data_IF_306324142065
#
_entry.id   IF_306324142065
#
_cell.length_a   1.000
_cell.length_b   1.000
_cell.length_c   1.000
_cell.angle_alpha   90.00
_cell.angle_beta   90.00
_cell.angle_gamma   90.00
#
_symmetry.space_group_name_H-M   'P 1'
#
loop_
_entity.id
_entity.type
_entity.pdbx_description
1 polymer ?
#
# COMPACT_ATOMS: atom_id res chain seq x y z
N UNK A 1 27.70 8.31 20.41
CA UNK A 1 26.41 6.92 21.51
C UNK A 1 27.00 5.40 20.82
N UNK A 2 26.59 4.61 21.71
CA UNK A 2 26.53 3.30 21.08
C UNK A 2 25.45 3.24 20.09
N UNK A 3 25.26 2.82 19.19
CA UNK A 3 23.96 2.57 18.37
C UNK A 3 23.29 0.98 19.10
N UNK A 4 22.23 0.88 19.48
CA UNK A 4 21.33 -0.01 19.44
C UNK A 4 20.96 -0.79 18.90
N UNK A 5 21.24 -2.32 18.44
CA UNK A 5 21.02 -3.10 17.05
C UNK A 5 20.26 -2.75 16.19
N UNK A 6 19.30 -2.11 16.45
CA UNK A 6 18.06 -1.90 15.78
C UNK A 6 18.25 -0.68 15.06
N UNK A 7 19.12 0.33 15.66
CA UNK A 7 19.64 1.88 14.80
C UNK A 7 20.65 1.00 13.69
N UNK A 8 21.49 0.29 14.28
CA UNK A 8 22.28 0.09 13.25
C UNK A 8 21.94 -1.06 12.30
N UNK A 9 21.07 -2.06 12.16
CA UNK A 9 20.43 -2.54 11.28
C UNK A 9 19.43 -1.53 10.18
N UNK A 10 19.07 -0.41 10.79
CA UNK A 10 18.72 0.27 10.45
C UNK A 10 19.77 1.72 9.14
N UNK A 11 20.85 1.78 9.55
CA UNK A 11 21.91 2.70 8.79
C UNK A 11 22.69 1.72 7.76
N UNK A 12 22.86 0.09 8.47
CA UNK A 12 23.53 -0.98 7.06
C UNK A 12 22.35 -1.04 6.12
N UNK A 13 21.22 -1.13 6.28
CA UNK A 13 19.93 -1.05 5.31
C UNK A 13 19.91 0.00 4.59
N UNK A 14 20.38 1.31 5.16
CA UNK A 14 20.22 2.23 4.19
C UNK A 14 21.75 2.51 3.22
N UNK A 15 22.72 1.71 3.90
CA UNK A 15 23.95 1.36 3.00
C UNK A 15 24.13 1.04 1.67
N UNK A 16 23.42 -0.24 2.26
CA UNK A 16 23.28 -1.61 1.15
C UNK A 16 22.44 -1.16 0.14
N UNK A 17 21.72 -0.38 0.05
CA UNK A 17 20.28 0.21 -0.58
C UNK A 17 20.98 1.21 -1.78
N UNK A 18 21.76 2.09 -1.14
CA UNK A 18 21.94 3.37 -1.58
C UNK A 18 22.46 2.96 -3.32
N UNK A 19 21.30 4.00 -3.92
CA UNK A 19 21.78 3.64 -5.54
C UNK A 19 20.92 3.19 -5.87
N UNK A 20 20.70 1.86 -5.26
CA UNK A 20 19.70 0.78 -6.12
C UNK A 20 17.98 1.19 -6.41
N UNK A 21 18.32 2.52 -6.33
CA UNK A 21 16.56 2.81 -6.81
C UNK A 21 15.67 2.13 -5.50
N UNK A 22 14.27 1.97 -6.45
CA UNK A 22 13.16 1.31 -5.55
C UNK A 22 13.49 -0.16 -5.84
N UNK A 23 13.32 -0.78 -4.20
CA UNK A 23 13.64 -2.62 -4.21
C UNK A 23 12.42 -2.76 -4.20
N UNK A 24 11.99 -3.97 -4.38
CA UNK A 24 11.15 -4.62 -4.19
C UNK A 24 11.28 -6.45 -4.28
N UNK A 25 10.71 -7.22 -3.26
CA UNK A 25 10.91 -8.47 -3.02
C UNK A 25 9.65 -8.98 -4.49
N UNK A 26 9.63 -10.13 -4.93
CA UNK A 26 8.49 -10.90 -5.55
C UNK A 26 7.62 -10.80 -4.10
N UNK A 27 6.03 -10.98 -5.34
CA UNK A 27 5.09 -11.40 -3.87
C UNK A 27 5.02 -12.94 -3.12
N UNK A 28 4.94 -12.43 -1.97
CA UNK A 28 5.04 -13.66 -1.06
C UNK A 28 3.07 -14.30 -1.05
N UNK A 29 3.08 -15.72 -1.11
CA UNK A 29 2.08 -16.86 -1.83
C UNK A 29 1.53 -17.42 -0.62
N UNK A 30 0.13 -17.20 -0.58
CA UNK A 30 -0.04 -18.12 0.45
C UNK A 30 0.35 -19.36 0.32
N UNK A 31 0.26 -20.25 2.02
CA UNK A 31 0.72 -21.58 1.71
C UNK A 31 -0.08 -22.69 2.18
N UNK A 32 -1.19 -22.25 2.86
CA UNK A 32 -2.34 -22.41 3.24
C UNK A 32 -3.66 -22.11 2.85
N UNK A 33 -4.45 -22.54 2.54
CA UNK A 33 -5.79 -21.63 2.32
C UNK A 33 -6.25 -20.64 4.16
N UNK A 34 -6.97 -19.83 3.41
CA UNK A 34 -7.64 -19.23 4.71
C UNK A 34 -8.67 -18.76 4.15
N UNK A 35 -9.64 -18.55 5.63
CA UNK A 35 -10.58 -17.78 5.58
C UNK A 35 -10.40 -16.93 6.42
N UNK A 36 -11.02 -15.30 6.02
CA UNK A 36 -10.30 -14.13 6.96
C UNK A 36 -11.67 -13.98 7.15
N UNK A 37 -11.92 -13.49 8.01
CA UNK A 37 -13.69 -12.70 8.75
C UNK A 37 -13.42 -11.62 8.79
N UNK A 38 -14.76 -10.78 8.71
CA UNK A 38 -14.73 -8.85 8.83
C UNK A 38 -14.23 -9.06 10.65
N UNK A 39 -13.07 -7.60 10.20
CA UNK A 39 -13.12 -7.28 11.82
C UNK A 39 -13.54 -6.03 11.81
N UNK A 40 -13.71 -5.91 13.18
CA UNK A 40 -14.53 -4.49 13.55
C UNK A 40 -13.55 -3.26 13.89
N UNK A 41 -13.66 -2.33 12.70
CA UNK A 41 -13.17 -1.14 12.68
C UNK A 41 -12.79 -0.38 13.93
N UNK A 42 -13.82 -0.39 14.71
CA UNK A 42 -13.83 0.48 16.11
C UNK A 42 -13.23 -0.43 17.19
N UNK A 43 -12.27 -1.56 17.33
CA UNK A 43 -12.09 -2.76 18.07
C UNK A 43 -10.44 -2.34 18.46
N UNK A 44 -10.00 -1.26 18.87
CA UNK A 44 -8.39 -1.15 18.94
C UNK A 44 -7.65 -2.19 19.60
N UNK A 45 -7.13 -3.70 19.03
CA UNK A 45 -6.21 -4.51 19.92
C UNK A 45 -5.77 -5.39 18.84
N UNK A 46 -4.98 -6.11 19.10
CA UNK A 46 -4.58 -7.70 18.59
C UNK A 46 -5.54 -8.70 18.09
N UNK A 47 -6.63 -8.40 18.70
CA UNK A 47 -8.18 -9.15 18.22
C UNK A 47 -8.31 -8.92 16.63
N UNK A 48 -7.78 -8.05 15.92
CA UNK A 48 -8.34 -8.10 14.83
C UNK A 48 -7.73 -8.87 13.38
N UNK A 49 -6.91 -9.89 14.07
CA UNK A 49 -5.65 -10.18 13.03
C UNK A 49 -5.74 -11.62 12.86
N UNK A 50 -5.97 -12.30 11.41
CA UNK A 50 -5.72 -13.33 11.44
C UNK A 50 -4.54 -13.47 10.95
N UNK A 51 -4.21 -14.55 11.08
CA UNK A 51 -2.70 -15.63 10.58
C UNK A 51 -2.79 -16.16 9.81
N UNK A 52 -1.93 -15.85 8.78
CA UNK A 52 -2.11 -16.75 7.31
C UNK A 52 -0.86 -16.93 7.02
N UNK A 53 -0.75 -18.40 6.55
CA UNK A 53 1.01 -18.37 6.49
C UNK A 53 0.87 -18.47 5.14
N UNK A 54 2.11 -17.56 4.58
CA UNK A 54 3.01 -17.76 3.49
C UNK A 54 4.40 -18.05 3.10
N UNK A 55 4.62 -18.46 1.95
CA UNK A 55 5.74 -19.17 1.24
C UNK A 55 7.18 -17.93 1.43
N UNK A 56 7.90 -18.25 1.98
CA UNK A 56 9.13 -17.36 2.38
C UNK A 56 10.65 -17.87 2.08
N UNK A 57 11.61 -17.81 0.97
CA UNK A 57 12.52 -18.29 0.44
C UNK A 57 13.72 -17.07 0.03
N UNK A 58 14.80 -17.43 -0.39
CA UNK A 58 15.74 -16.59 -0.48
C UNK A 58 15.48 -15.26 -1.33
N UNK A 59 15.04 -15.53 -2.90
CA UNK A 59 14.22 -14.44 -3.48
C UNK A 59 13.59 -13.30 -3.27
N UNK A 60 12.77 -13.56 -1.91
CA UNK A 60 12.51 -12.75 -1.41
C UNK A 60 12.81 -11.53 -0.49
N UNK A 61 13.95 -11.89 -0.27
CA UNK A 61 14.97 -11.38 1.07
C UNK A 61 16.45 -10.66 0.08
N UNK A 62 16.80 -11.37 -0.60
CA UNK A 62 17.89 -11.29 -0.99
C UNK A 62 18.06 -10.12 -2.54
N UNK A 63 17.07 -9.41 -2.63
CA UNK A 63 16.54 -8.59 -3.65
C UNK A 63 17.29 -7.17 -2.84
N UNK A 64 17.14 -7.21 -1.36
CA UNK A 64 17.63 -5.94 -0.32
C UNK A 64 19.37 -6.10 0.25
N UNK A 65 19.71 -6.97 -0.53
CA UNK A 65 21.20 -7.43 0.02
C UNK A 65 21.24 -8.54 1.08
N UNK A 66 22.38 -8.51 1.76
CA UNK A 66 23.16 -9.21 3.40
C UNK A 66 22.32 -8.49 4.29
N UNK A 67 21.15 -8.14 4.83
CA UNK A 67 20.51 -7.42 5.56
C UNK A 67 20.15 -8.01 6.37
N UNK A 68 20.50 -7.44 8.00
CA UNK A 68 20.02 -7.97 9.27
C UNK A 68 18.75 -8.51 9.09
N UNK A 69 18.18 -9.78 10.04
CA UNK A 69 16.75 -9.59 10.29
C UNK A 69 16.03 -8.94 10.75
N UNK A 70 16.46 -8.15 11.58
CA UNK A 70 16.32 -6.75 12.36
C UNK A 70 15.87 -5.80 11.56
N UNK A 71 16.52 -5.76 9.90
CA UNK A 71 16.07 -4.54 8.97
C UNK A 71 15.12 -4.60 8.20
N UNK A 72 14.14 -5.95 8.53
CA UNK A 72 12.99 -6.22 7.70
C UNK A 72 12.04 -5.25 8.32
N UNK A 73 11.92 -4.61 9.61
CA UNK A 73 10.87 -4.33 9.54
C UNK A 73 10.93 -2.38 9.39
N UNK A 74 12.36 -2.22 9.03
CA UNK A 74 12.36 -0.88 8.17
C UNK A 74 11.57 -1.10 6.49
N UNK A 75 11.39 -2.58 6.06
CA UNK A 75 10.34 -2.54 4.99
C UNK A 75 9.22 -2.09 5.01
N UNK A 76 8.66 -1.90 3.86
CA UNK A 76 7.50 -1.44 3.70
C UNK A 76 6.65 -2.43 3.13
N UNK A 77 5.37 -2.76 3.70
CA UNK A 77 4.69 -3.34 2.99
C UNK A 77 3.45 -2.48 1.70
N UNK A 78 3.68 -3.35 0.57
CA UNK A 78 2.75 -3.08 -0.77
C UNK A 78 1.87 -4.12 -0.75
N UNK A 79 0.43 -4.16 -0.52
CA UNK A 79 -0.63 -5.27 -0.86
C UNK A 79 -0.83 -5.25 -2.48
N UNK A 80 -1.51 -6.28 -2.72
CA UNK A 80 -1.75 -6.31 -4.05
C UNK A 80 -2.98 -5.77 -4.33
N UNK A 81 -3.36 -4.60 -5.15
CA UNK A 81 -4.64 -3.90 -5.51
C UNK A 81 -5.75 -4.59 -5.31
N UNK A 82 -6.08 -5.65 -5.63
CA UNK A 82 -6.93 -6.62 -5.40
C UNK A 82 -7.62 -7.38 -4.20
N UNK A 83 -6.54 -7.88 -3.38
CA UNK A 83 -7.16 -7.27 -1.90
C UNK A 83 -7.32 -6.56 -1.20
N UNK A 84 -6.56 -5.36 -1.61
CA UNK A 84 -6.94 -3.82 -0.74
C UNK A 84 -8.05 -3.87 -1.15
N UNK A 85 -8.55 -3.79 -2.83
CA UNK A 85 -9.99 -3.21 -2.72
C UNK A 85 -11.08 -4.23 -2.06
N UNK A 86 -11.27 -5.37 -1.75
CA UNK A 86 -11.77 -5.85 -0.57
C UNK A 86 -11.61 -5.87 0.17
N UNK A 87 -10.35 -5.30 1.12
CA UNK A 87 -10.49 -4.55 2.11
C UNK A 87 -9.51 -5.14 3.04
N UNK A 88 -8.53 -6.27 2.47
CA UNK A 88 -7.60 -7.11 3.25
C UNK A 88 -6.83 -5.67 3.78
N UNK A 89 -5.70 -5.68 4.88
CA UNK A 89 -4.59 -5.20 5.15
C UNK A 89 -4.00 -6.22 5.85
N UNK A 90 -2.51 -6.22 5.55
CA UNK A 90 -1.23 -7.08 6.30
C UNK A 90 -1.46 -5.80 7.75
N UNK A 91 -1.31 -6.46 8.79
CA UNK A 91 -1.30 -5.52 9.70
C UNK A 91 0.08 -6.20 10.37
N UNK A 92 0.87 -7.03 9.76
CA UNK A 92 2.73 -6.99 10.09
C UNK A 92 2.86 -8.79 10.00
N UNK A 93 4.60 -9.21 10.04
CA UNK A 93 5.36 -10.06 10.57
C UNK A 93 5.14 -10.88 12.00
N UNK A 94 4.34 -10.05 12.79
CA UNK A 94 4.20 -10.33 14.52
C UNK A 94 3.10 -11.04 14.80
N UNK A 95 3.62 -12.06 15.78
CA UNK A 95 2.16 -12.81 16.10
C UNK A 95 1.24 -11.76 17.14
N UNK A 96 0.18 -12.61 17.26
CA UNK A 96 -1.01 -12.22 18.28
C UNK A 96 -0.40 -11.58 19.94
N UNK A 97 1.26 -11.61 20.53
CA UNK A 97 1.46 -10.72 20.94
C UNK A 97 2.64 -9.75 20.89
N UNK A 98 2.28 -9.22 19.66
CA UNK A 98 3.47 -8.43 18.88
C UNK A 98 4.92 -8.95 18.60
N UNK A 99 5.05 -10.28 19.09
CA UNK A 99 6.47 -10.89 18.81
C UNK A 99 6.71 -11.28 17.05
N UNK A 100 7.57 -10.51 17.12
CA UNK A 100 8.17 -10.64 15.45
C UNK A 100 8.77 -12.36 14.94
N UNK A 101 8.27 -12.37 14.37
CA UNK A 101 7.26 -13.94 13.88
C UNK A 101 8.94 -14.61 13.34
N UNK A 102 9.73 -13.73 12.48
CA UNK A 102 10.97 -13.90 11.89
C UNK A 102 11.66 -13.99 12.77
N UNK A 103 12.08 -15.48 13.22
CA UNK A 103 13.51 -15.79 14.73
C UNK A 103 14.46 -15.91 13.28
N UNK A 104 16.10 -15.51 14.49
CA UNK A 104 17.46 -15.63 13.42
C UNK A 104 17.41 -17.25 13.08
N UNK A 105 17.39 -18.35 13.47
CA UNK A 105 16.90 -19.63 13.27
C UNK A 105 15.98 -19.47 11.93
N UNK A 106 15.14 -18.82 11.74
CA UNK A 106 14.36 -18.93 10.21
C UNK A 106 14.98 -18.38 9.00
N UNK A 107 15.71 -17.24 9.36
CA UNK A 107 16.64 -16.43 8.56
C UNK A 107 17.55 -17.17 8.11
N UNK A 108 18.32 -17.59 9.11
CA UNK A 108 19.62 -18.64 8.56
C UNK A 108 18.72 -19.63 7.51
N UNK A 109 18.37 -20.15 8.17
CA UNK A 109 17.62 -20.89 6.89
C UNK A 109 17.46 -20.68 5.78
N UNK A 110 16.76 -19.41 5.71
CA UNK A 110 16.10 -19.28 4.20
C UNK A 110 17.67 -18.58 3.64
N UNK A 111 18.34 -18.04 4.33
CA UNK A 111 19.87 -17.64 3.26
C UNK A 111 20.44 -18.62 3.19
N UNK A 112 20.31 -19.58 3.71
CA UNK A 112 20.83 -21.67 3.32
C UNK A 112 19.78 -22.11 2.12
N UNK A 113 18.81 -21.13 1.83
CA UNK A 113 18.09 -21.73 0.65
C UNK A 113 16.86 -22.22 0.77
N UNK A 114 16.96 -22.63 2.31
CA UNK A 114 15.23 -23.45 2.87
C UNK A 114 14.12 -22.23 2.68
N UNK A 115 13.06 -23.20 2.11
CA UNK A 115 11.59 -22.61 2.22
C UNK A 115 10.97 -22.35 3.62
N UNK A 116 10.48 -21.55 4.03
CA UNK A 116 9.68 -21.58 5.31
C UNK A 116 8.16 -21.31 5.40
N UNK A 117 7.54 -21.38 6.38
CA UNK A 117 5.99 -20.75 6.12
C UNK A 117 6.57 -19.47 7.10
N UNK A 118 6.23 -18.45 6.75
CA UNK A 118 5.85 -17.15 7.62
C UNK A 118 4.39 -17.18 8.29
N UNK A 119 4.13 -17.07 9.53
CA UNK A 119 2.99 -16.33 9.35
C UNK A 119 3.08 -14.94 9.65
N UNK A 120 1.86 -13.88 8.66
CA UNK A 120 1.88 -13.02 8.61
C UNK A 120 -0.15 -12.60 9.14
N UNK A 121 0.00 -11.38 9.80
CA UNK A 121 -1.25 -10.91 10.22
C UNK A 121 -2.05 -10.19 9.19
N UNK A 122 -2.91 -10.67 8.76
CA UNK A 122 -4.43 -10.25 7.90
C UNK A 122 -5.41 -9.56 8.75
N UNK A 123 -5.54 -8.14 8.99
CA UNK A 123 -7.05 -7.61 8.96
C UNK A 123 -7.66 -8.04 7.94
N UNK A 124 -9.32 -7.92 7.96
CA UNK A 124 -10.17 -7.69 6.69
C UNK A 124 -11.07 -6.67 7.18
N UNK A 125 -11.12 -5.29 6.81
CA UNK A 125 -11.75 -4.37 7.13
C UNK A 125 -13.37 -4.25 6.11
N UNK A 126 -13.21 -4.87 5.31
CA UNK A 126 -14.51 -5.47 4.39
C UNK A 126 -15.67 -5.85 5.40
N UNK A 127 -16.39 -5.84 4.79
CA UNK A 127 -17.86 -6.61 5.48
C UNK A 127 -18.42 -8.03 5.37
N UNK A 128 -17.58 -8.29 4.48
CA UNK A 128 -18.01 -9.97 4.54
C UNK A 128 -16.34 -11.04 4.42
N UNK A 129 -16.65 -12.11 4.76
CA UNK A 129 -15.55 -12.99 4.53
C UNK A 129 -14.73 -13.22 3.44
N UNK A 130 -13.89 -13.08 3.43
CA UNK A 130 -12.63 -13.47 1.80
C UNK A 130 -12.11 -14.60 2.48
N UNK A 131 -11.98 -15.48 1.31
CA UNK A 131 -11.50 -16.84 1.01
C UNK A 131 -10.03 -16.50 0.41
N UNK A 132 -8.95 -16.78 0.85
CA UNK A 132 -8.15 -16.43 -0.11
C UNK A 132 -7.46 -18.12 0.04
N UNK A 133 -7.44 -18.49 -1.47
CA UNK A 133 -6.89 -19.55 -1.89
C UNK A 133 -5.00 -19.92 -1.83
N UNK A 134 -4.82 -21.11 -1.97
CA UNK A 134 -2.99 -21.78 -1.96
C UNK A 134 -3.01 -21.13 -3.31
N UNK A 135 -1.51 -20.63 -3.01
CA UNK A 135 -0.78 -20.07 -4.19
C UNK A 135 -1.54 -18.61 -4.18
N UNK A 136 -2.30 -17.81 -3.77
CA UNK A 136 -2.50 -16.49 -3.87
C UNK A 136 -1.90 -15.43 -3.61
N UNK A 137 -1.29 -14.91 -4.31
CA UNK A 137 -0.21 -13.38 -4.28
C UNK A 137 -0.50 -12.34 -2.96
N UNK A 138 -0.61 -12.01 -2.15
CA UNK A 138 -0.93 -11.60 -1.58
C UNK A 138 -0.27 -9.99 -1.40
N UNK A 139 0.77 -9.69 -1.07
CA UNK A 139 1.61 -8.59 -0.66
C UNK A 139 3.10 -9.21 -1.30
N UNK A 140 3.47 -7.54 -1.73
CA UNK A 140 5.47 -7.66 -1.64
C UNK A 140 5.76 -6.59 -0.73
N UNK A 141 7.54 -6.82 -0.29
CA UNK A 141 8.08 -5.74 0.56
C UNK A 141 8.74 -4.83 -0.83
N UNK A 142 8.33 -3.82 -0.12
CA UNK A 142 9.79 -2.53 -0.92
C UNK A 142 10.01 -1.67 0.04
N UNK A 143 10.98 -0.73 -0.15
CA UNK A 143 11.90 0.12 0.19
C UNK A 143 12.12 1.00 -0.86
N UNK A 144 12.24 2.24 -0.42
CA UNK A 144 12.65 3.78 -0.99
C UNK A 144 13.99 3.91 -0.66
N UNK A 145 14.46 3.60 0.51
CA UNK A 145 15.75 4.03 0.78
C UNK A 145 16.72 4.23 -0.42
N UNK A 146 16.64 3.35 -1.36
CA UNK A 146 18.11 3.40 -2.55
C UNK A 146 17.16 4.00 -3.57
N UNK A 147 15.85 4.87 -3.51
CA UNK A 147 15.50 5.90 -4.40
C UNK A 147 15.43 6.85 -4.27
N UNK A 148 15.52 7.73 -4.95
CA UNK A 148 15.39 9.46 -4.74
C UNK A 148 14.42 10.06 -5.33
N UNK A 149 14.24 10.10 -4.09
CA UNK A 149 13.15 11.87 -4.01
C UNK A 149 12.63 12.48 -4.99
N UNK A 150 11.61 12.44 -5.77
CA UNK A 150 11.29 13.42 -6.78
C UNK A 150 10.56 14.76 -5.54
N UNK A 151 10.72 15.50 -5.49
CA UNK A 151 10.35 16.55 -5.12
C UNK A 151 11.01 18.18 -5.87
N UNK A 152 10.13 19.10 -4.97
CA UNK A 152 10.59 20.48 -5.57
C UNK A 152 10.59 21.22 -7.36
N UNK A 153 11.32 22.32 -7.66
CA UNK A 153 11.54 21.83 -8.96
C UNK A 153 12.07 20.53 -9.89
N UNK A 154 12.70 19.52 -8.76
CA UNK A 154 12.91 18.43 -10.17
C UNK A 154 11.27 17.49 -10.46
N UNK A 155 10.34 17.34 -9.50
CA UNK A 155 9.39 16.66 -9.55
C UNK A 155 8.46 17.98 -10.61
N UNK A 156 8.70 19.25 -10.05
CA UNK A 156 7.55 20.26 -11.57
C UNK A 156 8.00 19.73 -12.60
N UNK A 157 9.66 20.17 -12.95
CA UNK A 157 10.28 19.48 -14.14
C UNK A 157 9.69 18.27 -14.53
N UNK A 158 9.72 17.04 -14.26
CA UNK A 158 9.15 16.14 -14.84
C UNK A 158 7.66 16.20 -15.10
N UNK A 159 6.94 16.35 -14.42
CA UNK A 159 5.49 16.99 -14.60
C UNK A 159 5.55 17.41 -16.15
N UNK A 160 5.74 19.08 -15.65
CA UNK A 160 5.77 19.53 -16.98
C UNK A 160 6.43 19.39 -18.08
N UNK A 161 7.43 18.89 -18.20
CA UNK A 161 8.09 18.12 -19.36
C UNK A 161 7.23 16.77 -19.99
N UNK A 162 6.59 16.37 -19.20
CA UNK A 162 5.42 15.09 -19.67
C UNK A 162 6.02 13.75 -19.44
N UNK A 163 7.15 13.82 -18.88
CA UNK A 163 7.70 12.74 -18.11
C UNK A 163 6.59 11.84 -17.35
N UNK A 164 6.53 12.25 -16.32
CA UNK A 164 5.09 12.27 -15.75
C UNK A 164 4.17 12.84 -16.41
N UNK A 165 3.06 11.88 -17.00
CA UNK A 165 1.59 12.69 -17.40
C UNK A 165 0.69 12.15 -16.51
N UNK A 166 0.16 13.78 -16.08
CA UNK A 166 -1.06 13.46 -15.17
C UNK A 166 -2.39 14.11 -16.26
N UNK A 167 -3.43 13.34 -16.46
CA UNK A 167 -4.56 13.72 -17.48
C UNK A 167 -5.60 14.70 -16.64
N UNK A 168 -6.15 15.63 -16.97
CA UNK A 168 -7.47 16.56 -16.95
C UNK A 168 -6.27 17.91 -16.54
N UNK A 169 -7.16 18.95 -15.81
CA UNK A 169 -6.83 20.05 -15.37
C UNK A 169 -6.00 20.71 -14.00
N UNK A 170 -5.19 20.89 -14.16
CA UNK A 170 -4.70 21.71 -12.54
C UNK A 170 -5.48 22.80 -12.14
N UNK A 171 -5.58 22.34 -10.48
CA UNK A 171 -6.92 23.12 -10.17
C UNK A 171 -8.12 22.43 -9.79
N UNK A 172 -8.07 21.81 -10.79
CA UNK A 172 -9.46 21.14 -11.01
C UNK A 172 -9.42 19.63 -10.44
N UNK A 173 -8.76 18.73 -11.09
CA UNK A 173 -8.52 17.24 -11.20
C UNK A 173 -7.63 16.91 -10.61
N UNK A 174 -6.34 17.59 -10.79
CA UNK A 174 -5.01 17.45 -9.76
C UNK A 174 -4.29 18.84 -9.19
N UNK A 175 -3.47 18.78 -8.22
CA UNK A 175 -3.09 19.72 -7.63
C UNK A 175 -1.86 19.72 -6.80
N UNK A 176 -0.46 20.67 -7.13
CA UNK A 176 0.69 20.30 -6.48
C UNK A 176 0.37 20.21 -4.74
N UNK A 177 1.06 19.00 -4.21
CA UNK A 177 0.98 19.14 -2.77
C UNK A 177 2.59 19.72 -2.24
N UNK A 178 1.92 20.37 -1.26
CA UNK A 178 3.52 21.51 -1.28
C UNK A 178 3.28 21.66 0.31
N UNK A 179 4.71 21.99 1.18
CA UNK A 179 5.04 21.63 2.19
C UNK A 179 5.67 23.18 2.61
N UNK A 180 5.07 23.81 2.79
CA UNK A 180 4.97 25.49 3.54
C UNK A 180 5.12 26.17 2.02
N UNK A 181 4.32 27.25 1.89
CA UNK A 181 4.06 28.25 1.03
C UNK A 181 3.80 27.61 -0.34
N UNK A 182 3.72 28.15 -1.48
CA UNK A 182 3.17 27.32 -3.09
C UNK A 182 4.57 27.76 -4.22
N UNK A 183 5.39 27.74 -3.56
CA UNK A 183 6.69 27.77 -5.01
C UNK A 183 7.07 26.31 -4.93
N UNK A 184 7.15 26.41 -6.58
CA UNK A 184 8.06 25.17 -7.01
C UNK A 184 9.07 24.05 -5.99
N UNK A 185 10.05 24.93 -5.31
CA UNK A 185 10.80 24.36 -4.41
C UNK A 185 10.38 24.24 -3.04
N UNK A 186 8.92 24.06 -2.83
CA UNK A 186 8.15 23.09 -1.66
C UNK A 186 7.46 22.58 -2.43
N UNK A 187 7.61 21.91 -3.06
CA UNK A 187 6.49 20.68 -4.22
C UNK A 187 7.36 19.60 -3.31
N UNK A 188 6.26 18.56 -2.63
CA UNK A 188 6.09 17.56 -2.06
C UNK A 188 5.60 16.26 -2.46
N UNK A 189 4.59 16.47 -3.57
CA UNK A 189 4.19 15.64 -4.50
C UNK A 189 2.76 15.80 -4.69
N UNK A 190 1.79 15.50 -5.58
CA UNK A 190 0.95 15.63 -6.48
C UNK A 190 -0.74 15.14 -5.53
N UNK A 191 -1.53 16.14 -5.46
CA UNK A 191 -2.81 15.42 -4.64
C UNK A 191 -3.67 15.67 -5.91
N UNK A 192 -3.92 14.38 -6.34
CA UNK A 192 -5.31 13.47 -7.02
C UNK A 192 -6.67 13.54 -6.28
N UNK A 193 -7.44 14.36 -7.54
CA UNK A 193 -8.74 14.20 -6.86
C UNK A 193 -9.81 13.06 -7.22
N UNK A 194 -10.18 12.16 -6.45
CA UNK A 194 -11.16 11.33 -6.49
C UNK A 194 -12.69 12.02 -7.12
N UNK A 195 -12.95 11.00 -8.03
CA UNK A 195 -14.50 11.17 -8.33
C UNK A 195 -15.43 11.13 -7.84
N UNK A 196 -16.65 11.67 -8.38
CA UNK A 196 -17.60 11.97 -6.45
C UNK A 196 -18.06 10.39 -6.27
N UNK A 197 -18.10 9.44 -7.44
CA UNK A 197 -18.54 8.02 -7.40
C UNK A 197 -17.84 7.20 -6.22
N UNK A 198 -18.29 6.56 -5.05
CA UNK A 198 -17.45 5.63 -4.04
C UNK A 198 -18.38 4.47 -4.26
N UNK A 199 -17.33 3.65 -3.72
CA UNK A 199 -18.05 2.23 -4.00
C UNK A 199 -17.49 1.22 -2.94
N UNK A 200 -18.06 0.12 -2.47
CA UNK A 200 -17.95 -1.26 -1.41
C UNK A 200 -18.80 -1.68 -1.44
N UNK A 201 -18.24 -2.97 -0.91
CA UNK A 201 -19.04 -3.66 -0.86
C UNK A 201 -19.48 -4.42 0.31
N UNK A 202 -21.15 -4.19 0.12
CA UNK A 202 -22.03 -4.29 0.85
C UNK A 202 -22.09 -5.55 2.01
N UNK A 203 -21.94 -5.99 2.88
CA UNK A 203 -22.76 -6.89 3.72
C UNK A 203 -23.49 -7.99 3.18
N UNK A 204 -23.10 -9.19 3.15
CA UNK A 204 -23.85 -10.19 2.51
C UNK A 204 -24.34 -11.48 3.90
N UNK A 205 -25.82 -10.73 4.20
CA UNK A 205 -26.40 -11.52 5.65
C UNK A 205 -26.54 -13.39 5.39
N UNK A 206 -26.15 -13.63 3.87
CA UNK A 206 -26.26 -15.00 3.52
C UNK A 206 -25.44 -14.86 1.98
N UNK A 207 -23.85 -15.64 2.20
CA UNK A 207 -23.48 -15.74 1.46
C UNK A 207 -22.37 -16.70 1.16
N UNK A 208 -21.61 -17.05 0.31
CA UNK A 208 -20.03 -17.44 -0.51
C UNK A 208 -19.51 -16.33 0.52
N UNK A 209 -18.16 -16.94 1.01
CA UNK A 209 -17.00 -16.58 1.03
C UNK A 209 -16.54 -15.54 -0.42
N UNK A 210 -16.21 -14.35 -0.26
CA UNK A 210 -15.66 -13.90 -1.72
C UNK A 210 -14.38 -14.12 -2.14
N UNK A 211 -13.99 -14.63 -3.02
CA UNK A 211 -12.93 -14.95 -3.70
C UNK A 211 -12.64 -14.10 -5.32
N UNK A 212 -11.38 -13.99 -5.53
CA UNK A 212 -10.81 -13.00 -6.78
C UNK A 212 -9.74 -14.41 -7.19
N UNK A 213 -9.83 -14.15 -8.54
CA UNK A 213 -8.98 -15.02 -9.42
C UNK A 213 -7.26 -14.55 -9.38
N UNK A 214 -6.37 -15.37 -9.09
CA UNK A 214 -4.95 -14.92 -9.70
C UNK A 214 -4.54 -14.91 -10.64
N UNK A 215 -5.43 -15.38 -11.69
CA UNK A 215 -5.42 -15.86 -13.23
C UNK A 215 -6.01 -14.57 -13.70
N UNK A 216 -5.59 -13.86 -14.84
CA UNK A 216 -6.45 -13.04 -15.48
C UNK A 216 -6.12 -11.67 -15.70
N UNK A 217 -6.52 -11.11 -16.56
CA UNK A 217 -6.00 -9.25 -16.76
C UNK A 217 -7.26 -8.93 -16.35
N UNK A 218 -8.64 -9.36 -16.02
CA UNK A 218 -9.80 -8.92 -15.62
C UNK A 218 -10.34 -9.14 -14.33
N UNK A 219 -9.19 -8.57 -13.34
CA UNK A 219 -9.46 -9.09 -12.14
C UNK A 219 -11.04 -7.76 -11.09
N UNK A 220 -10.43 -6.54 -11.98
CA UNK A 220 -10.94 -5.33 -11.71
C UNK A 220 -12.97 -5.92 -12.05
N UNK A 221 -12.99 -6.41 -13.12
CA UNK A 221 -14.54 -6.42 -13.44
C UNK A 221 -14.88 -7.54 -12.42
N UNK A 222 -14.22 -8.54 -12.08
CA UNK A 222 -14.39 -9.57 -11.19
C UNK A 222 -14.82 -9.00 -10.06
N UNK A 223 -13.80 -7.68 -9.54
CA UNK A 223 -14.15 -6.81 -7.86
C UNK A 223 -15.26 -5.74 -8.23
N UNK A 224 -15.39 -5.00 -9.20
CA UNK A 224 -16.55 -4.19 -9.85
C UNK A 224 -17.55 -4.65 -9.69
N UNK A 225 -18.03 -5.95 -10.17
CA UNK A 225 -19.27 -7.24 -9.83
C UNK A 225 -19.69 -7.05 -8.28
N UNK A 226 -19.25 -6.58 -7.22
CA UNK A 226 -19.52 -7.00 -6.22
C UNK A 226 -19.54 -5.54 -5.58
N UNK A 227 -19.63 -4.35 -6.10
CA UNK A 227 -19.29 -3.43 -5.64
C UNK A 227 -20.89 -2.14 -6.06
N UNK A 228 -21.71 -2.03 -4.77
CA UNK A 228 -22.17 -0.82 -4.80
C UNK A 228 -22.13 0.41 -4.76
N UNK A 229 -22.55 1.73 -5.27
CA UNK A 229 -22.15 2.69 -3.77
C UNK A 229 -22.75 2.87 -3.05
N UNK A 230 -21.38 3.43 -2.67
CA UNK A 230 -21.00 3.77 -0.92
C UNK A 230 -22.26 4.25 -0.08
N UNK A 231 -23.44 4.30 0.71
CA UNK A 231 -23.92 4.71 1.91
C UNK A 231 -23.57 6.10 2.27
N UNK A 232 -24.18 7.25 2.16
CA UNK A 232 -23.87 8.34 3.33
C UNK A 232 -23.91 7.69 4.71
N UNK A 233 -22.79 8.28 5.86
CA UNK A 233 -23.02 7.33 6.73
C UNK A 233 -21.83 8.65 7.54
N UNK A 234 -22.19 8.63 8.69
CA UNK A 234 -20.82 9.16 9.66
C UNK A 234 -20.25 8.21 10.65
N UNK A 235 -20.70 6.77 10.05
CA UNK A 235 -19.79 6.03 10.73
C UNK A 235 -18.36 5.44 9.53
N UNK A 236 -17.71 5.28 10.08
CA UNK A 236 -16.33 4.20 9.27
C UNK A 236 -16.22 3.59 8.73
N UNK A 237 -16.68 3.60 7.50
CA UNK A 237 -16.65 2.39 6.58
C UNK A 237 -15.29 1.91 5.76
N UNK A 238 -15.56 0.81 5.04
CA UNK A 238 -14.40 0.93 4.06
C UNK A 238 -14.73 0.40 2.62
N UNK A 239 -14.24 2.02 1.68
CA UNK A 239 -15.00 2.33 0.68
C UNK A 239 -13.95 2.02 -0.65
N UNK A 240 -13.68 2.32 -1.49
CA UNK A 240 -12.66 2.24 -2.88
C UNK A 240 -13.36 3.11 -3.59
N UNK A 241 -12.64 4.23 -3.98
CA UNK A 241 -12.16 5.53 -4.60
C UNK A 241 -11.35 5.21 -6.08
N UNK A 242 -11.48 6.25 -7.10
CA UNK A 242 -11.13 6.67 -8.12
C UNK A 242 -11.12 7.59 -8.60
N UNK A 243 -9.75 8.14 -9.11
CA UNK A 243 -9.10 9.17 -9.23
C UNK A 243 -9.40 9.77 -10.70
N UNK A 244 -9.91 10.78 -10.46
CA UNK A 244 -10.46 11.46 -11.84
C UNK A 244 -9.15 11.56 -12.40
N UNK A 245 -8.11 12.10 -12.75
CA UNK A 245 -7.25 12.10 -13.27
C UNK A 245 -6.54 10.44 -13.19
N UNK A 246 -6.19 10.45 -15.05
CA UNK A 246 -4.91 8.88 -15.06
C UNK A 246 -3.81 9.89 -15.06
N UNK A 247 -2.89 8.69 -14.03
CA UNK A 247 -1.69 9.14 -13.94
C UNK A 247 -0.52 7.51 -15.13
N UNK A 248 -0.07 8.53 -15.58
CA UNK A 248 1.18 7.94 -16.36
C UNK A 248 2.83 7.88 -15.81
N UNK A 249 3.15 7.00 -15.66
CA UNK A 249 4.56 6.40 -14.82
C UNK A 249 5.60 5.98 -16.32
N UNK A 250 6.74 6.82 -16.12
CA UNK A 250 7.57 5.99 -16.78
C UNK A 250 7.87 4.76 -16.01
N UNK A 251 8.62 3.37 -16.69
CA UNK A 251 9.14 2.33 -16.02
C UNK A 251 10.20 2.84 -14.96
N UNK A 252 11.30 3.85 -14.87
CA UNK A 252 11.90 4.10 -13.77
C UNK A 252 11.34 4.73 -12.57
N UNK A 253 10.19 5.56 -12.65
CA UNK A 253 9.31 6.09 -11.72
C UNK A 253 8.54 5.16 -10.87
N UNK A 254 8.29 5.47 -9.81
CA UNK A 254 7.26 5.14 -9.05
C UNK A 254 6.40 6.01 -8.14
N UNK A 255 5.37 5.67 -7.88
CA UNK A 255 5.07 6.79 -7.07
C UNK A 255 4.34 6.10 -5.69
N UNK A 256 4.30 6.87 -4.18
CA UNK A 256 4.02 6.24 -3.28
C UNK A 256 2.42 6.97 -2.85
N UNK A 257 0.99 6.21 -2.38
CA UNK A 257 0.37 6.82 -2.03
C UNK A 257 0.45 7.11 -0.39
N UNK A 258 0.12 8.11 0.08
CA UNK A 258 0.86 8.80 1.68
C UNK A 258 -0.55 8.23 2.46
N UNK A 259 -0.15 7.31 3.33
CA UNK A 259 -0.94 6.79 4.31
C UNK A 259 -2.10 7.22 4.67
N UNK A 260 -1.17 8.70 5.40
CA UNK A 260 -2.78 9.33 6.24
C UNK A 260 -2.88 10.66 5.77
N UNK A 261 -3.51 10.63 5.36
CA UNK A 261 -4.67 12.06 4.21
C UNK A 261 -5.17 12.62 5.61
N UNK A 262 -4.58 14.29 5.94
CA UNK A 262 -5.58 15.01 6.75
C UNK A 262 -5.82 16.18 5.92
N UNK A 263 -6.90 16.32 5.12
CA UNK A 263 -7.98 17.01 4.16
C UNK A 263 -8.53 18.31 5.17
N UNK A 264 -7.96 19.13 5.57
CA UNK A 264 -8.49 20.58 6.29
C UNK A 264 -10.17 20.60 5.38
N UNK A 265 -11.12 20.81 6.11
CA UNK A 265 -11.89 21.05 5.53
C UNK A 265 -12.45 22.84 5.44
N UNK A 266 -13.47 23.03 4.78
CA UNK A 266 -13.55 24.89 4.34
C UNK A 266 -13.60 25.78 5.69
N UNK A 267 -13.91 24.82 6.70
CA UNK A 267 -14.49 24.71 8.07
C UNK A 267 -13.06 24.66 9.12
N UNK A 268 -12.11 24.82 8.25
CA UNK A 268 -10.72 24.67 9.29
C UNK A 268 -10.51 22.70 10.04
N UNK A 269 -11.74 22.07 10.17
CA UNK A 269 -11.36 21.00 10.72
C UNK A 269 -10.64 20.24 10.01
N UNK A 270 -9.60 19.09 10.59
CA UNK A 270 -8.91 18.13 10.13
C UNK A 270 -9.90 16.81 9.84
N UNK A 271 -10.31 16.61 8.28
CA UNK A 271 -10.65 15.30 8.07
C UNK A 271 -9.53 14.50 8.21
N UNK A 272 -9.54 13.06 8.66
CA UNK A 272 -8.88 12.41 8.84
C UNK A 272 -9.48 10.92 8.08
N UNK A 273 -8.66 10.31 6.93
CA UNK A 273 -8.63 9.15 6.30
C UNK A 273 -7.23 8.39 6.02
N UNK A 274 -7.54 7.12 6.48
CA UNK A 274 -6.98 6.31 6.20
C UNK A 274 -6.51 5.25 4.96
N UNK A 275 -5.63 5.87 4.44
CA UNK A 275 -5.14 4.98 3.01
C UNK A 275 -4.30 3.78 3.53
N UNK A 276 -5.19 2.79 3.38
CA UNK A 276 -4.32 1.71 3.62
C UNK A 276 -3.78 0.23 3.47
N UNK A 277 -3.62 0.02 2.20
CA UNK A 277 -4.23 -1.37 1.49
C UNK A 277 -2.56 -1.33 0.49
N UNK A 278 -3.03 -1.06 -0.51
CA UNK A 278 -2.21 -0.86 -1.65
C UNK A 278 -0.99 0.68 -2.14
N UNK A 279 -0.17 0.86 -1.23
CA UNK A 279 0.68 2.45 -1.25
C UNK A 279 1.75 2.01 -2.40
N UNK A 280 2.03 1.55 -2.88
CA UNK A 280 3.08 1.61 -4.07
C UNK A 280 2.99 0.91 -5.49
N UNK A 281 2.92 2.19 -6.49
CA UNK A 281 2.86 2.30 -7.53
C UNK A 281 3.70 1.89 -8.80
N UNK A 282 3.81 1.23 -9.28
CA UNK A 282 4.76 1.09 -10.45
C UNK A 282 4.82 1.51 -11.13
N UNK A 283 5.90 1.99 -12.21
CA UNK A 283 6.40 2.40 -13.49
C UNK A 283 6.00 1.94 -14.38
N UNK A 284 5.61 2.60 -15.37
CA UNK A 284 4.56 2.06 -16.81
C UNK A 284 3.03 2.12 -16.48
N UNK A 285 2.95 2.40 -15.38
CA UNK A 285 1.32 2.47 -14.99
C UNK A 285 0.94 3.67 -15.73
N UNK A 286 -0.58 3.33 -16.28
CA UNK A 286 -1.22 4.23 -17.30
C UNK A 286 -2.79 4.43 -17.15
N UNK A 287 -3.05 4.09 -15.81
CA UNK A 287 -4.89 3.76 -15.33
C UNK A 287 -4.70 4.71 -14.17
N UNK A 288 -6.14 5.22 -14.36
CA UNK A 288 -6.92 5.55 -12.76
C UNK A 288 -6.40 5.14 -12.09
N UNK A 289 -5.92 5.60 -10.29
CA UNK A 289 -5.94 5.43 -9.38
C UNK A 289 -7.14 4.81 -8.94
N UNK A 290 -6.84 3.33 -8.18
CA UNK A 290 -8.37 2.66 -7.10
C UNK A 290 -7.15 3.51 -5.99
N UNK A 291 -8.16 3.67 -4.71
CA UNK A 291 -7.58 3.94 -3.22
C UNK A 291 -8.77 3.76 -2.40
N UNK A 292 -7.97 2.56 -1.68
CA UNK A 292 -8.86 2.00 -0.51
C UNK A 292 -9.06 2.53 0.90
N UNK A 293 -9.63 3.30 1.64
CA UNK A 293 -10.06 4.47 2.31
C UNK A 293 -11.05 4.17 3.33
N UNK A 294 -10.48 3.89 4.67
CA UNK A 294 -11.38 4.15 5.78
C UNK A 294 -11.30 5.23 6.50
N UNK A 295 -13.08 5.74 6.09
CA UNK A 295 -13.66 7.09 6.88
C UNK A 295 -14.57 6.85 7.09
N UNK A 296 -15.50 8.25 7.68
CA UNK A 296 -16.89 8.31 7.60
C UNK A 296 -16.81 8.91 5.78
N UNK A 297 -18.16 8.63 5.32
CA UNK A 297 -19.03 9.40 3.80
C UNK A 297 -19.80 9.79 4.19
N UNK A 298 -20.11 10.91 4.79
CA UNK A 298 -20.82 11.76 4.85
C UNK A 298 -20.30 13.59 4.65
N UNK A 299 -18.95 13.59 4.70
CA UNK A 299 -18.18 14.06 4.65
C UNK A 299 -16.77 13.81 3.64
N UNK A 300 -16.81 13.20 2.46
CA UNK A 300 -15.57 11.90 2.51
C UNK A 300 -14.07 12.83 2.20
N UNK A 301 -13.34 12.30 1.49
CA UNK A 301 -12.27 13.06 1.40
C UNK A 301 -12.15 13.20 -0.40
N UNK A 302 -11.66 14.61 -0.68
CA UNK A 302 -11.98 14.33 -2.01
C UNK A 302 -10.27 14.26 -2.96
N UNK A 303 -9.12 13.85 -1.97
CA UNK A 303 -7.82 13.91 -2.68
C UNK A 303 -7.46 13.05 -2.11
N UNK A 304 -6.34 12.49 -2.97
CA UNK A 304 -4.94 11.32 -2.52
C UNK A 304 -4.14 12.10 -3.28
N UNK A 305 -2.97 11.86 -2.01
CA UNK A 305 -1.16 12.29 -2.30
C UNK A 305 -0.81 11.19 -2.75
N UNK A 306 0.50 11.66 -3.78
CA UNK A 306 1.45 11.22 -4.47
C UNK A 306 2.67 11.78 -3.79
N UNK A 307 3.48 10.72 -3.47
CA UNK A 307 5.29 11.48 -3.55
C UNK A 307 5.95 10.08 -4.49
N UNK A 308 6.83 11.09 -5.14
CA UNK A 308 7.17 10.25 -6.27
C UNK A 308 8.75 10.01 -6.23
N UNK A 309 8.88 8.81 -6.55
CA UNK A 309 10.77 8.47 -6.66
C UNK A 309 11.31 7.56 -7.59
N UNK A 310 12.72 8.00 -8.37
CA UNK A 310 13.30 7.70 -9.58
C UNK A 310 14.60 6.65 -8.83
N UNK A 311 14.42 5.40 -9.79
CA UNK A 311 15.36 4.85 -9.67
C UNK A 311 16.29 5.75 -10.49
N UNK A 312 18.24 5.44 -10.17
CA UNK A 312 19.42 5.88 -11.04
C UNK A 312 19.02 5.35 -12.73
N UNK A 313 19.08 6.40 -13.65
CA UNK A 313 19.25 6.02 -14.74
C UNK A 313 20.77 5.33 -14.58
N UNK A 314 20.66 3.81 -14.93
CA UNK A 314 21.93 3.12 -15.77
C UNK A 314 22.47 3.96 -16.91
#
# INVERSE_FOLDING_TARGET
MPHTPEEFAGELLCETLKGKGVVKSPDFEVTTPALIMPTNPNSCGVERVHIVSVGAAKEHFSVFGDIPPEAIKYLHVSMRSRWAQLGLEISGFSDENGKYLLTSQIWKGIQQGLTYELPVGIANFGKNPIYIPRGARLFRLYTLLGAWHQNGEKLANLVRSGAISIEGKEGEDWKWFHFGGTTDRNVIGVNLRLKPQRWWIPPRLEGPSVTVSDAGRNFRDEIDSLMEPVPTTDETVFWVGETTAKITLPQNIYAKLNVAQIEINDHGSPKFALQVLSTLIDGGTDWPLRVEVLSPTIDPINFVSLSFYRDEAI
#
